data_IF_874931212020
#
_entry.id   IF_874931212020
#
_cell.length_a   1.000
_cell.length_b   1.000
_cell.length_c   1.000
_cell.angle_alpha   90.00
_cell.angle_beta   90.00
_cell.angle_gamma   90.00
#
_symmetry.space_group_name_H-M   'P 1'
#
loop_
_entity.id
_entity.type
_entity.pdbx_description
1 polymer ?
#
# COMPACT_ATOMS: atom_id res chain seq x y z
N UNK A 1 13.78 -26.76 -12.71
CA UNK A 1 14.05 -25.89 -11.19
C UNK A 1 12.41 -25.76 -10.80
N UNK A 2 12.02 -26.17 -9.54
CA UNK A 2 10.49 -26.41 -9.13
C UNK A 2 9.80 -24.67 -9.25
N UNK A 3 8.94 -24.06 -9.69
CA UNK A 3 8.53 -23.12 -9.07
C UNK A 3 8.43 -22.76 -7.90
N UNK A 4 8.57 -21.71 -7.17
CA UNK A 4 8.60 -20.91 -5.89
C UNK A 4 7.60 -20.06 -5.56
N UNK A 5 6.70 -19.79 -4.08
CA UNK A 5 6.07 -18.57 -4.52
C UNK A 5 6.84 -17.26 -4.20
N UNK A 6 8.26 -17.08 -3.98
CA UNK A 6 8.83 -16.50 -4.09
C UNK A 6 8.98 -15.89 -5.27
N UNK A 7 9.69 -17.05 -6.49
CA UNK A 7 9.65 -16.27 -7.69
C UNK A 7 8.58 -16.03 -8.65
N UNK A 8 7.03 -16.17 -7.91
CA UNK A 8 5.87 -15.98 -8.48
C UNK A 8 6.02 -14.54 -8.56
N UNK A 9 6.31 -13.98 -6.85
CA UNK A 9 6.37 -12.42 -6.49
C UNK A 9 6.50 -11.74 -7.07
N UNK A 10 8.07 -11.98 -7.43
CA UNK A 10 9.27 -11.53 -7.77
C UNK A 10 9.13 -10.82 -9.55
N UNK A 11 8.33 -12.06 -10.25
CA UNK A 11 8.02 -11.63 -11.14
C UNK A 11 6.83 -11.61 -11.59
N UNK A 12 5.53 -10.85 -10.80
CA UNK A 12 4.70 -10.32 -10.21
C UNK A 12 5.00 -8.47 -10.18
N UNK A 13 5.97 -8.80 -9.69
CA UNK A 13 6.65 -7.34 -9.12
C UNK A 13 7.34 -6.54 -10.33
N UNK A 14 7.82 -7.38 -10.93
CA UNK A 14 8.93 -6.77 -12.37
C UNK A 14 7.89 -6.26 -13.38
N UNK A 15 6.44 -7.42 -13.59
CA UNK A 15 5.84 -6.98 -14.68
C UNK A 15 4.98 -5.50 -13.90
N UNK A 16 4.66 -5.54 -12.80
CA UNK A 16 4.04 -4.21 -12.23
C UNK A 16 4.74 -3.15 -12.11
N UNK A 17 5.90 -3.00 -12.26
CA UNK A 17 6.97 -1.97 -12.25
C UNK A 17 6.85 -1.46 -13.70
N UNK A 18 7.02 -2.54 -14.87
CA UNK A 18 7.41 -2.42 -16.18
C UNK A 18 6.02 -1.56 -17.05
N UNK A 19 4.87 -2.63 -16.89
CA UNK A 19 3.72 -2.54 -17.33
C UNK A 19 2.48 -1.98 -16.62
N UNK A 20 2.69 -1.89 -15.67
CA UNK A 20 1.36 -1.45 -14.31
C UNK A 20 0.08 -2.69 -14.05
N UNK A 21 -0.48 -2.54 -13.48
CA UNK A 21 -1.59 -3.26 -12.63
C UNK A 21 -2.50 -4.15 -13.73
N UNK A 22 -2.78 -2.87 -15.11
CA UNK A 22 -3.69 -3.53 -16.14
C UNK A 22 -3.20 -4.90 -16.74
N UNK A 23 -1.82 -4.60 -16.81
CA UNK A 23 -0.54 -5.86 -17.85
C UNK A 23 -0.98 -7.08 -16.70
N UNK A 24 -0.55 -6.91 -15.05
CA UNK A 24 -0.42 -8.18 -14.61
C UNK A 24 -1.86 -9.18 -14.76
N UNK A 25 -1.50 -9.87 -15.65
CA UNK A 25 -2.50 -11.05 -15.49
C UNK A 25 -2.07 -12.30 -15.05
N UNK A 26 -2.88 -13.62 -14.41
CA UNK A 26 -2.03 -14.81 -14.08
C UNK A 26 -1.29 -15.46 -15.53
N UNK A 27 -2.00 -15.57 -16.75
CA UNK A 27 -1.95 -15.84 -17.78
C UNK A 27 -0.55 -15.40 -18.35
N UNK A 28 -0.12 -13.49 -17.98
CA UNK A 28 0.79 -13.06 -18.47
C UNK A 28 1.49 -13.73 -17.84
N UNK A 29 1.20 -13.84 -16.33
CA UNK A 29 2.76 -14.05 -15.25
C UNK A 29 3.12 -15.52 -15.53
N UNK A 30 2.52 -16.52 -16.22
CA UNK A 30 2.68 -17.62 -16.13
C UNK A 30 3.59 -17.95 -17.27
N UNK A 31 3.21 -17.26 -18.40
CA UNK A 31 4.03 -17.22 -19.50
C UNK A 31 5.66 -16.76 -19.51
N UNK A 32 5.73 -15.34 -18.52
CA UNK A 32 6.85 -14.66 -17.95
C UNK A 32 8.01 -15.71 -17.53
N UNK A 33 7.04 -16.95 -16.37
CA UNK A 33 7.73 -17.37 -15.97
C UNK A 33 8.16 -18.89 -16.63
N UNK A 34 7.28 -19.44 -17.58
CA UNK A 34 7.72 -20.00 -18.82
C UNK A 34 6.90 -21.82 -18.12
N UNK A 35 5.80 -21.25 -17.67
CA UNK A 35 4.75 -22.41 -16.81
C UNK A 35 3.52 -22.42 -17.43
N UNK A 36 2.96 -23.52 -17.27
CA UNK A 36 1.39 -23.23 -17.14
C UNK A 36 0.60 -22.63 -16.69
N UNK A 37 -0.23 -22.02 -16.12
CA UNK A 37 -1.20 -21.24 -15.63
C UNK A 37 -1.78 -21.94 -14.28
N UNK A 38 -1.79 -22.86 -14.48
CA UNK A 38 -2.59 -23.86 -13.37
C UNK A 38 -1.24 -24.38 -12.46
N UNK A 39 0.07 -23.96 -12.96
CA UNK A 39 1.41 -24.30 -11.98
C UNK A 39 0.86 -23.16 -10.98
N UNK A 40 0.80 -21.57 -11.48
CA UNK A 40 1.14 -20.72 -10.75
C UNK A 40 -0.04 -21.13 -9.28
N UNK A 41 -1.24 -21.71 -9.19
CA UNK A 41 -2.35 -21.96 -8.65
C UNK A 41 -2.01 -22.68 -7.41
N UNK A 42 -1.21 -23.39 -7.53
CA UNK A 42 -0.72 -24.07 -6.26
C UNK A 42 0.06 -23.31 -5.26
N UNK A 43 0.04 -22.13 -5.85
CA UNK A 43 1.28 -21.26 -4.91
C UNK A 43 0.10 -20.08 -4.31
N UNK A 44 -0.38 -19.47 -5.11
CA UNK A 44 -1.00 -18.17 -4.95
C UNK A 44 -2.62 -18.39 -5.59
N UNK A 45 -3.61 -18.65 -5.01
CA UNK A 45 -4.83 -18.85 -5.65
C UNK A 45 -5.81 -18.42 -6.23
N UNK A 46 -5.60 -16.98 -6.83
CA UNK A 46 -6.01 -16.10 -7.72
C UNK A 46 -4.90 -14.92 -7.48
N UNK A 47 -5.58 -13.98 -8.34
CA UNK A 47 -4.78 -12.55 -8.75
C UNK A 47 -4.59 -11.72 -6.94
N UNK A 48 -6.24 -11.82 -6.69
CA UNK A 48 -6.32 -11.35 -5.73
C UNK A 48 -5.37 -11.61 -4.45
N UNK A 49 -5.17 -12.78 -3.99
CA UNK A 49 -3.99 -13.25 -3.17
C UNK A 49 -2.66 -13.19 -3.56
N UNK A 50 -2.03 -12.50 -4.84
CA UNK A 50 -1.38 -11.93 -5.42
C UNK A 50 -1.20 -10.71 -5.00
N UNK A 51 -1.89 -9.90 -5.23
CA UNK A 51 -2.06 -8.66 -5.28
C UNK A 51 -2.21 -8.07 -3.37
N UNK A 52 -2.30 -8.98 -2.78
CA UNK A 52 -2.12 -9.18 -1.17
C UNK A 52 -0.74 -8.97 -1.41
N UNK A 53 0.09 -10.07 -1.37
CA UNK A 53 1.54 -10.14 -1.28
C UNK A 53 2.03 -9.02 -1.84
N UNK A 54 1.84 -8.49 -3.18
CA UNK A 54 2.48 -7.53 -3.67
C UNK A 54 2.21 -6.12 -2.60
N UNK A 55 1.03 -5.95 -2.03
CA UNK A 55 0.77 -5.06 -1.20
C UNK A 55 1.99 -4.84 0.12
N UNK A 56 1.33 -6.14 0.64
CA UNK A 56 2.41 -6.72 1.70
C UNK A 56 3.87 -6.21 1.11
N UNK A 57 4.83 -7.17 0.10
CA UNK A 57 5.85 -6.36 -0.02
C UNK A 57 6.31 -5.20 0.07
N UNK A 58 5.31 -4.11 -0.91
CA UNK A 58 5.26 -2.85 -1.32
C UNK A 58 5.04 -1.96 0.65
N UNK A 59 4.45 -2.25 1.32
CA UNK A 59 4.26 -2.20 2.70
C UNK A 59 5.46 -2.54 3.71
N UNK A 60 6.06 -3.22 3.44
CA UNK A 60 7.39 -4.10 4.20
C UNK A 60 8.54 -3.03 4.98
N UNK A 61 8.84 -2.23 4.19
CA UNK A 61 9.53 -1.04 4.78
C UNK A 61 8.93 0.00 6.20
N UNK A 62 7.78 0.21 6.08
CA UNK A 62 7.21 0.54 7.11
C UNK A 62 7.52 0.02 8.50
N UNK A 63 8.38 0.54 9.35
CA UNK A 63 8.60 0.15 10.55
C UNK A 63 8.59 1.37 11.77
N UNK A 64 8.23 1.18 12.66
CA UNK A 64 7.55 1.65 13.91
C UNK A 64 9.28 2.65 14.85
N UNK A 65 10.15 1.12 14.67
CA UNK A 65 11.40 0.94 14.96
C UNK A 65 12.42 2.21 14.98
N UNK A 66 12.18 3.13 13.61
CA UNK A 66 12.31 3.92 13.10
C UNK A 66 11.75 5.84 13.90
N UNK A 67 10.70 5.17 14.56
CA UNK A 67 10.04 6.44 14.98
C UNK A 67 10.70 6.82 16.43
N UNK A 68 10.65 8.07 16.76
CA UNK A 68 11.00 8.73 18.13
C UNK A 68 9.86 8.83 19.02
N UNK A 69 10.62 7.74 20.09
CA UNK A 69 8.92 7.43 21.04
C UNK A 69 8.93 8.75 22.24
N UNK A 70 9.81 9.84 21.99
CA UNK A 70 9.29 10.79 22.41
C UNK A 70 8.91 11.84 22.25
N UNK A 71 8.35 11.72 20.73
CA UNK A 71 7.65 12.55 19.71
C UNK A 71 6.14 12.09 20.21
N UNK A 72 5.18 13.50 20.07
CA UNK A 72 3.53 13.01 20.72
C UNK A 72 3.13 11.66 19.46
N UNK A 73 1.98 11.09 19.55
CA UNK A 73 1.88 10.02 18.99
C UNK A 73 1.23 10.61 17.76
N UNK A 74 0.27 11.79 18.21
CA UNK A 74 0.04 12.51 16.41
C UNK A 74 1.26 12.42 15.60
N UNK A 75 2.38 13.22 15.97
CA UNK A 75 3.48 13.30 15.24
C UNK A 75 4.08 12.41 14.49
N UNK A 76 4.13 11.09 15.27
CA UNK A 76 4.61 9.62 14.83
C UNK A 76 3.11 9.20 13.89
N UNK A 77 2.22 9.17 13.91
CA UNK A 77 1.08 8.96 13.15
C UNK A 77 1.10 10.04 12.00
N UNK A 78 1.26 11.15 11.61
CA UNK A 78 1.90 11.74 10.65
C UNK A 78 2.84 10.87 9.82
N UNK A 79 4.15 11.53 10.67
CA UNK A 79 5.27 10.27 9.88
C UNK A 79 5.04 8.81 9.54
N UNK A 80 3.90 8.30 10.19
CA UNK A 80 4.00 6.92 9.68
C UNK A 80 2.77 6.67 8.00
N UNK A 81 1.78 8.18 8.13
CA UNK A 81 0.94 7.67 7.22
C UNK A 81 1.51 8.22 6.51
N UNK A 82 3.24 9.53 5.76
CA UNK A 82 4.14 10.34 4.90
C UNK A 82 4.81 9.04 4.70
N UNK A 83 5.11 8.24 5.34
CA UNK A 83 6.08 6.93 4.99
C UNK A 83 5.38 6.00 3.85
N UNK A 84 3.90 5.68 4.58
CA UNK A 84 3.16 4.66 3.88
C UNK A 84 2.73 5.65 2.13
N UNK A 85 2.63 6.55 2.22
CA UNK A 85 2.47 7.49 1.01
C UNK A 85 3.81 7.46 0.17
N UNK A 86 4.35 7.29 0.65
CA UNK A 86 5.79 7.51 -0.35
C UNK A 86 6.10 6.04 -0.98
N UNK A 87 6.08 4.81 0.14
CA UNK A 87 6.12 3.40 -0.64
C UNK A 87 5.14 3.16 -1.72
N UNK A 88 3.98 3.86 -1.60
CA UNK A 88 3.11 3.32 -2.42
C UNK A 88 3.44 4.26 -3.68
N UNK A 89 3.45 5.32 -3.52
CA UNK A 89 3.68 6.20 -4.79
C UNK A 89 4.98 6.00 -5.44
N UNK A 90 6.03 5.30 -5.06
CA UNK A 90 7.45 4.84 -5.75
C UNK A 90 6.97 3.77 -6.74
N UNK A 91 5.67 2.68 -6.24
CA UNK A 91 5.34 1.76 -7.32
C UNK A 91 4.02 2.06 -8.08
N UNK A 92 4.57 1.64 -10.03
CA UNK A 92 3.00 2.08 -10.52
C UNK A 92 2.17 1.35 -9.97
N UNK A 93 0.92 2.07 -10.29
CA UNK A 93 -0.56 1.47 -10.04
C UNK A 93 -0.58 0.95 -8.60
N UNK A 94 0.20 1.43 -7.68
CA UNK A 94 0.74 0.90 -6.20
C UNK A 94 -0.76 1.63 -5.22
N UNK A 95 -1.67 2.83 -5.50
CA UNK A 95 -2.28 2.99 -5.08
C UNK A 95 -3.58 1.91 -5.19
N UNK A 96 -3.85 1.69 -6.63
CA UNK A 96 -4.80 0.64 -6.72
C UNK A 96 -4.38 -1.03 -6.13
N UNK A 97 -3.23 -1.24 -6.11
CA UNK A 97 -2.59 -2.39 -5.32
C UNK A 97 -2.93 -2.38 -4.33
N UNK A 98 -2.80 -1.72 -3.49
CA UNK A 98 -3.11 -1.30 -1.85
C UNK A 98 -4.21 -1.51 -1.64
N UNK A 99 -5.13 -0.79 -2.79
CA UNK A 99 -6.49 -0.57 -2.31
C UNK A 99 -7.19 -1.89 -2.31
N UNK A 100 -7.03 -2.79 -3.51
CA UNK A 100 -7.49 -4.17 -3.59
C UNK A 100 -7.00 -5.17 -2.39
N UNK A 101 -5.86 -4.74 -1.77
CA UNK A 101 -5.67 -5.98 -0.73
C UNK A 101 -6.65 -5.07 0.59
N UNK A 102 -6.37 -4.00 0.42
CA UNK A 102 -6.89 -3.28 1.65
C UNK A 102 -8.41 -3.56 1.89
N UNK A 103 -9.06 -3.44 0.57
CA UNK A 103 -10.59 -3.91 0.76
C UNK A 103 -10.80 -5.73 1.31
N UNK A 104 -9.67 -6.11 0.96
CA UNK A 104 -10.08 -7.69 1.49
C UNK A 104 -10.02 -7.83 3.30
N UNK A 105 -8.72 -7.15 3.65
CA UNK A 105 -8.15 -7.51 4.93
C UNK A 105 -7.95 -6.19 5.43
N UNK A 106 -9.01 -5.04 5.47
CA UNK A 106 -8.53 -3.52 5.57
C UNK A 106 -8.04 -3.29 7.09
N UNK A 107 -8.32 -4.15 7.83
CA UNK A 107 -7.34 -3.81 9.44
C UNK A 107 -5.76 -4.60 9.71
N UNK A 108 -5.72 -5.41 8.96
CA UNK A 108 -4.34 -6.01 8.74
C UNK A 108 -3.14 -5.42 8.26
N UNK A 109 -3.02 -4.65 7.23
CA UNK A 109 -2.39 -4.17 6.52
C UNK A 109 -1.78 -3.06 7.16
N UNK A 110 -0.61 -2.70 6.99
CA UNK A 110 0.22 -1.64 7.54
C UNK A 110 0.29 -0.91 7.06
N UNK A 111 0.21 0.91 7.48
CA UNK A 111 0.25 0.76 8.62
C UNK A 111 -1.04 0.89 9.55
N UNK A 112 -2.21 0.13 9.14
CA UNK A 112 -3.64 -0.05 9.98
C UNK A 112 -3.13 0.10 11.29
N UNK A 113 -2.75 -1.11 11.76
CA UNK A 113 -2.50 -1.79 13.36
C UNK A 113 -1.28 -0.76 14.18
N UNK A 114 -0.49 -0.14 13.09
CA UNK A 114 0.52 0.61 14.10
C UNK A 114 -0.22 2.38 14.77
N UNK A 115 -1.11 2.72 13.61
CA UNK A 115 -2.10 4.03 13.75
C UNK A 115 -3.14 3.39 14.37
N UNK A 116 -3.90 2.38 14.59
CA UNK A 116 -5.03 2.30 15.67
C UNK A 116 -3.96 2.32 17.14
N UNK A 117 -2.37 1.59 17.02
CA UNK A 117 -2.29 1.56 18.45
C UNK A 117 -1.66 3.27 18.72
N UNK A 118 -1.23 4.27 17.80
CA UNK A 118 -1.00 5.49 18.24
C UNK A 118 -1.74 6.68 18.25
N UNK A 119 -3.31 5.82 17.99
CA UNK A 119 -4.45 6.90 18.19
C UNK A 119 -5.45 6.54 19.83
N UNK A 120 -4.81 5.33 20.11
CA UNK A 120 -5.31 4.57 21.84
C UNK A 120 -4.29 5.38 22.17
N UNK A 121 -2.75 5.51 22.15
CA UNK A 121 -2.28 5.90 23.05
C UNK A 121 -2.65 7.56 23.21
N UNK A 122 -3.09 8.23 22.59
CA UNK A 122 -3.68 9.68 22.75
C UNK A 122 -4.63 9.48 23.45
N UNK A 123 -5.47 8.23 23.76
CA UNK A 123 -6.67 8.48 25.06
C UNK A 123 -7.98 8.15 23.73
N UNK A 124 -7.68 8.06 22.83
CA UNK A 124 -8.99 7.83 21.93
C UNK A 124 -9.70 6.28 21.87
N UNK A 125 -11.28 6.41 22.31
CA UNK A 125 -11.71 4.50 22.31
C UNK A 125 -11.33 4.02 21.24
N UNK A 126 -11.54 2.89 21.35
CA UNK A 126 -10.99 1.76 20.51
C UNK A 126 -11.77 1.79 19.48
N UNK A 127 -12.79 2.50 19.18
CA UNK A 127 -13.71 2.61 18.24
C UNK A 127 -13.05 3.49 16.86
N UNK A 128 -12.96 4.54 17.94
CA UNK A 128 -12.24 6.23 17.06
C UNK A 128 -11.35 6.05 16.84
N UNK A 129 -10.27 5.13 17.51
CA UNK A 129 -9.03 5.03 16.97
C UNK A 129 -8.68 4.00 15.76
N UNK A 130 -9.48 2.99 15.26
CA UNK A 130 -9.82 2.35 14.18
C UNK A 130 -10.03 3.22 12.94
N UNK A 131 -11.09 4.13 13.47
CA UNK A 131 -12.29 5.08 11.85
C UNK A 131 -11.03 6.04 11.78
N UNK A 132 -9.97 6.65 12.46
CA UNK A 132 -8.98 7.59 12.74
C UNK A 132 -7.97 6.82 11.59
N UNK A 133 -7.20 6.04 11.65
CA UNK A 133 -6.36 4.55 10.82
C UNK A 133 -6.73 4.54 9.39
N UNK A 134 -8.40 4.16 9.66
CA UNK A 134 -8.67 3.87 8.08
C UNK A 134 -8.73 5.02 7.62
N UNK A 135 -9.76 6.10 7.84
CA UNK A 135 -9.80 7.48 7.56
C UNK A 135 -8.34 7.70 6.69
N UNK A 136 -7.17 8.04 7.62
CA UNK A 136 -5.44 8.34 7.62
C UNK A 136 -5.12 7.57 5.94
N UNK A 137 -5.42 6.05 6.23
CA UNK A 137 -4.79 4.62 4.81
C UNK A 137 -5.85 5.40 3.70
N UNK A 138 -7.05 5.42 3.88
CA UNK A 138 -7.79 5.68 2.86
C UNK A 138 -7.70 7.18 1.73
N UNK A 139 -7.81 8.05 3.02
CA UNK A 139 -7.20 9.66 2.24
C UNK A 139 -5.87 8.91 1.59
N UNK A 140 -4.99 8.27 1.88
CA UNK A 140 -3.54 8.80 1.56
C UNK A 140 -3.72 7.73 0.11
N UNK A 141 -4.35 6.69 0.45
CA UNK A 141 -4.56 5.99 -0.90
C UNK A 141 -5.57 6.91 -2.37
N UNK A 142 -6.45 7.37 -1.69
CA UNK A 142 -7.40 8.51 -2.78
C UNK A 142 -6.38 8.85 -2.89
N UNK A 143 -5.63 10.06 -2.75
CA UNK A 143 -4.07 11.11 -2.85
C UNK A 143 -3.24 10.43 -3.57
N UNK A 144 -2.49 9.51 -3.31
CA UNK A 144 -2.00 8.72 -4.26
C UNK A 144 -2.16 8.09 -5.56
N UNK A 145 -3.87 8.03 -5.43
CA UNK A 145 -4.42 7.08 -6.93
C UNK A 145 -4.50 8.48 -7.36
N UNK A 146 -5.11 9.49 -6.86
CA UNK A 146 -5.08 11.16 -7.88
C UNK A 146 -3.85 11.52 -8.63
N UNK A 147 -3.17 11.30 -7.47
CA UNK A 147 -1.35 11.84 -8.33
C UNK A 147 -0.95 10.72 -9.28
N UNK A 148 -0.79 10.09 -9.37
CA UNK A 148 -0.41 8.57 -10.19
C UNK A 148 -1.62 8.87 -11.47
N UNK A 149 -2.82 9.08 -11.40
CA UNK A 149 -3.87 9.01 -12.72
C UNK A 149 -3.06 10.43 -13.25
N UNK A 150 -3.14 11.52 -12.73
CA UNK A 150 -2.34 13.04 -13.25
C UNK A 150 -1.22 12.67 -13.78
N UNK A 151 -0.12 11.77 -13.34
CA UNK A 151 0.70 11.77 -14.05
C UNK A 151 0.80 10.69 -14.90
N UNK A 152 0.49 9.96 -15.09
CA UNK A 152 0.19 8.90 -16.44
C UNK A 152 -0.88 9.73 -17.27
N UNK A 153 -1.52 10.73 -17.13
CA UNK A 153 -2.10 11.47 -17.74
C UNK A 153 -1.42 12.60 -18.56
N UNK A 154 0.07 12.80 -18.48
CA UNK A 154 0.69 14.25 -18.07
C UNK A 154 0.42 15.19 -18.09
N UNK A 155 -0.24 15.42 -16.20
CA UNK A 155 -0.84 16.23 -15.54
C UNK A 155 0.21 16.97 -14.75
N UNK A 156 0.26 18.45 -14.45
CA UNK A 156 1.26 18.95 -13.60
C UNK A 156 0.54 18.07 -11.83
N UNK A 157 1.69 17.62 -11.48
CA UNK A 157 1.86 16.84 -9.49
C UNK A 157 2.51 17.54 -9.05
N UNK A 158 3.14 18.62 -9.24
CA UNK A 158 3.78 19.70 -8.39
C UNK A 158 3.28 20.32 -7.29
N UNK A 159 1.67 20.28 -7.18
CA UNK A 159 1.55 20.61 -5.66
C UNK A 159 0.68 19.35 -5.20
N UNK A 160 1.15 17.87 -5.48
CA UNK A 160 0.55 16.98 -5.05
C UNK A 160 1.18 16.88 -3.55
N UNK A 161 2.30 17.05 -2.89
CA UNK A 161 3.18 16.95 -2.10
C UNK A 161 2.22 18.20 -0.85
N UNK A 162 2.38 19.24 -0.82
CA UNK A 162 1.92 20.17 -0.33
C UNK A 162 0.54 19.80 0.05
N UNK A 163 -0.73 19.60 -1.17
CA UNK A 163 -1.99 19.32 -0.92
C UNK A 163 -1.70 18.04 -0.24
N UNK A 164 -1.40 17.20 -0.24
CA UNK A 164 -1.06 15.86 0.79
C UNK A 164 -1.22 16.41 2.14
N UNK A 165 -0.01 17.03 2.45
CA UNK A 165 0.31 17.85 3.59
C UNK A 165 -0.32 18.49 4.42
N UNK A 166 -0.87 19.03 3.48
CA UNK A 166 -2.12 20.19 4.35
C UNK A 166 -3.40 19.39 4.73
N UNK A 167 -3.94 18.16 4.17
CA UNK A 167 -4.95 17.23 4.24
C UNK A 167 -4.53 16.45 5.62
N UNK A 168 -3.59 16.00 5.53
CA UNK A 168 -3.03 14.95 6.52
C UNK A 168 -2.88 16.46 7.96
N UNK A 169 -2.45 17.53 7.78
CA UNK A 169 -2.85 18.03 9.53
C UNK A 169 -4.05 18.39 9.52
N UNK A 170 -4.91 18.33 8.57
CA UNK A 170 -6.13 19.22 8.76
C UNK A 170 -7.13 17.48 9.82
N UNK A 171 -6.51 16.25 9.22
CA UNK A 171 -7.06 15.35 9.69
C UNK A 171 -6.38 14.84 10.94
N UNK A 172 -5.28 15.32 11.43
CA UNK A 172 -4.81 14.79 12.69
C UNK A 172 -4.83 16.29 13.51
N UNK A 173 -5.96 17.24 13.37
CA UNK A 173 -5.87 18.25 14.40
C UNK A 173 -6.76 18.04 15.35
#
# INVERSE_FOLDING_TARGET
>A
MALSRDQIVDAAWGILQSYGLGDLSMRRLAKDLGVQPGALYWHVANKQELLGVLAQRMVAPLSTEALDDAAPPRDRAAHLTREFRSLILAVRDGAEVVSVAHSINPESLSPVPELVALSTESGSPQGEAKYTALTLVRFTLGSVSTEQTREAMGLDTSSSEAEFTAGLELLLS
#
